data_IF_779579153837
#
_entry.id   IF_779579153837
#
_cell.length_a   1.000
_cell.length_b   1.000
_cell.length_c   1.000
_cell.angle_alpha   90.00
_cell.angle_beta   90.00
_cell.angle_gamma   90.00
#
_symmetry.space_group_name_H-M   'P 1'
#
loop_
_entity.id
_entity.type
_entity.pdbx_description
1 polymer ?
#
# COMPACT_ATOMS: atom_id res chain seq x y z
N UNK A 1 -8.42 2.26 -10.03
CA UNK A 1 -6.72 1.33 -9.04
C UNK A 1 -7.06 0.05 -8.71
N UNK A 2 -6.12 -0.53 -8.54
CA UNK A 2 -6.61 -1.63 -7.78
C UNK A 2 -4.99 -2.04 -7.02
N UNK A 3 -4.94 -2.16 -5.74
CA UNK A 3 -4.21 -2.37 -4.99
C UNK A 3 -3.42 -3.87 -4.48
N UNK A 4 -2.56 -4.63 -4.44
CA UNK A 4 -2.31 -5.66 -3.95
C UNK A 4 -1.18 -5.44 -3.47
N UNK A 5 -1.45 -6.16 -2.04
CA UNK A 5 -0.64 -5.71 -0.83
C UNK A 5 -0.37 -7.93 -0.18
N UNK A 6 1.09 -8.15 -0.46
CA UNK A 6 1.32 -9.14 0.02
C UNK A 6 2.51 -9.53 1.66
N UNK A 7 1.75 -9.68 2.52
CA UNK A 7 2.55 -9.36 3.32
C UNK A 7 3.67 -10.53 3.99
N UNK A 8 4.67 -10.01 4.11
CA UNK A 8 5.97 -10.45 3.99
C UNK A 8 6.62 -11.53 5.63
N UNK A 9 6.24 -10.27 6.19
CA UNK A 9 5.99 -10.79 7.76
C UNK A 9 5.00 -9.50 8.30
N UNK A 10 5.26 -9.75 9.69
CA UNK A 10 4.45 -8.90 10.27
C UNK A 10 3.86 -9.17 12.07
N UNK A 11 4.14 -8.16 12.86
CA UNK A 11 3.94 -8.45 14.23
C UNK A 11 2.95 -7.64 14.46
N UNK A 12 2.08 -7.53 15.75
CA UNK A 12 1.19 -7.25 16.54
C UNK A 12 -0.46 -7.12 15.79
N UNK A 13 -1.27 -6.41 15.49
CA UNK A 13 -2.35 -5.80 15.44
C UNK A 13 -2.36 -4.19 14.80
N UNK A 14 -2.88 -3.73 13.67
CA UNK A 14 -2.84 -2.47 12.89
C UNK A 14 -3.42 -2.42 12.08
N UNK A 15 -3.96 -1.50 11.30
CA UNK A 15 -4.50 -1.07 9.73
C UNK A 15 -3.56 -0.32 9.58
N UNK A 16 -3.85 -0.77 7.71
CA UNK A 16 -2.83 0.21 6.72
C UNK A 16 -3.34 1.13 6.45
N UNK A 17 -3.13 1.77 6.22
CA UNK A 17 -2.70 3.79 5.64
C UNK A 17 -2.13 3.38 4.54
N UNK A 18 -2.73 3.70 3.20
CA UNK A 18 -2.13 4.18 1.92
C UNK A 18 -2.62 5.47 1.02
N UNK A 19 -1.71 6.21 0.29
CA UNK A 19 -1.88 6.90 -0.57
C UNK A 19 -1.31 6.46 -2.14
N UNK A 20 -1.84 6.88 -3.15
CA UNK A 20 -1.05 6.46 -4.32
C UNK A 20 -0.59 7.67 -4.52
N UNK A 21 -0.09 7.95 -5.27
CA UNK A 21 0.46 9.44 -6.10
C UNK A 21 1.56 9.21 -6.91
N UNK A 22 0.71 10.28 -8.23
CA UNK A 22 0.40 10.07 -9.76
C UNK A 22 1.17 11.90 -9.67
N UNK A 23 1.03 11.90 -10.90
CA UNK A 23 1.69 13.38 -11.50
C UNK A 23 0.61 14.43 -11.78
N UNK A 24 -0.72 13.82 -11.47
CA UNK A 24 -1.87 14.71 -11.87
C UNK A 24 -2.89 14.57 -10.60
N UNK A 25 -2.41 14.17 -9.21
CA UNK A 25 -2.75 14.18 -8.36
C UNK A 25 -2.91 12.76 -6.98
N UNK A 26 -3.27 12.83 -6.49
CA UNK A 26 -3.31 11.52 -5.38
C UNK A 26 -4.53 11.41 -4.80
N UNK A 27 -4.35 9.65 -4.04
CA UNK A 27 -5.77 9.18 -3.56
C UNK A 27 -6.16 9.73 -2.08
N UNK A 28 -5.63 10.37 -1.54
CA UNK A 28 -4.88 11.05 -0.27
C UNK A 28 -4.95 10.02 0.62
N UNK A 29 -4.43 9.72 1.58
CA UNK A 29 -4.26 9.16 3.28
C UNK A 29 -5.72 8.31 3.59
N UNK A 30 -5.68 7.17 2.98
CA UNK A 30 -7.14 6.67 3.45
C UNK A 30 -6.82 5.47 4.11
N UNK A 31 -7.41 4.25 4.57
CA UNK A 31 -7.69 2.77 5.16
C UNK A 31 -8.18 1.97 4.36
N UNK A 32 -6.97 0.84 3.87
CA UNK A 32 -7.95 -0.06 3.38
C UNK A 32 -8.05 -1.32 4.24
N UNK A 33 -9.31 -1.64 4.47
CA UNK A 33 -9.69 -2.26 5.75
C UNK A 33 -10.45 -3.66 4.78
N UNK A 34 -9.68 -5.07 5.36
CA UNK A 34 -10.22 -6.34 5.49
C UNK A 34 -10.78 -7.04 7.10
N UNK A 35 -11.50 -7.58 7.01
CA UNK A 35 -11.86 -8.70 8.05
C UNK A 35 -10.79 -9.53 8.58
N UNK A 36 -9.80 -10.21 8.02
CA UNK A 36 -8.65 -10.26 8.05
C UNK A 36 -7.48 -9.72 8.14
N UNK A 37 -6.71 -10.36 9.03
CA UNK A 37 -5.30 -9.01 9.36
C UNK A 37 -4.35 -9.91 8.85
N UNK A 38 -3.33 -8.60 8.36
CA UNK A 38 -2.00 -8.83 7.66
C UNK A 38 -0.91 -9.63 7.88
N UNK A 39 -1.61 -10.78 8.25
CA UNK A 39 -0.35 -12.29 8.60
C UNK A 39 0.89 -12.76 7.24
N UNK A 40 1.53 -12.83 7.77
CA UNK A 40 2.90 -13.67 6.42
C UNK A 40 2.24 -14.69 5.94
N UNK A 41 2.45 -14.25 4.32
CA UNK A 41 1.90 -14.95 3.64
C UNK A 41 0.06 -14.19 3.64
N UNK A 42 -0.12 -13.47 4.12
CA UNK A 42 -1.41 -13.19 3.33
C UNK A 42 -1.57 -12.04 2.26
N UNK A 43 -2.29 -12.10 1.82
CA UNK A 43 -2.20 -11.37 0.59
C UNK A 43 -3.55 -10.58 0.22
N UNK A 44 -3.58 -9.29 0.51
CA UNK A 44 -5.04 -8.62 0.08
C UNK A 44 -5.17 -7.49 -1.20
N UNK A 45 -6.50 -7.70 -1.13
CA UNK A 45 -6.34 -6.84 -2.81
C UNK A 45 -7.77 -5.70 -2.60
N UNK A 46 -7.67 -4.71 -2.55
CA UNK A 46 -8.94 -3.70 -2.65
C UNK A 46 -8.74 -2.59 -3.94
N UNK A 47 -10.03 -2.49 -4.24
CA UNK A 47 -10.10 -1.42 -5.20
C UNK A 47 -10.52 -0.29 -4.57
N UNK A 48 -9.66 0.82 -5.65
CA UNK A 48 -9.50 2.72 -5.36
C UNK A 48 -9.57 3.07 -6.47
N UNK A 49 -10.96 3.75 -6.16
CA UNK A 49 -11.86 4.68 -6.79
C UNK A 49 -11.07 5.84 -6.74
N UNK A 50 -10.69 6.57 -7.76
CA UNK A 50 -9.87 8.35 -8.11
C UNK A 50 -10.15 8.66 -9.47
N UNK A 51 -9.81 9.69 -9.02
CA UNK A 51 -9.93 10.61 -10.59
C UNK A 51 -8.18 9.81 -11.37
N UNK A 52 -8.21 10.15 -12.26
CA UNK A 52 -7.34 9.85 -13.04
C UNK A 52 -5.52 10.45 -12.77
N UNK A 53 -4.84 9.85 -12.15
CA UNK A 53 -3.61 10.50 -10.85
C UNK A 53 -2.22 10.69 -12.23
N UNK A 54 -2.60 10.29 -13.77
CA UNK A 54 -1.67 10.65 -14.13
C UNK A 54 -0.39 9.49 -14.27
N UNK A 55 0.58 9.45 -14.39
CA UNK A 55 1.77 8.48 -14.34
C UNK A 55 1.82 8.65 -12.89
N UNK A 56 1.53 7.27 -12.52
CA UNK A 56 1.97 6.62 -11.01
C UNK A 56 3.49 7.05 -10.64
N UNK A 57 3.56 7.52 -9.67
CA UNK A 57 5.03 8.54 -9.11
C UNK A 57 5.34 7.27 -7.66
N UNK A 58 4.70 7.28 -6.39
CA UNK A 58 4.56 6.92 -5.22
C UNK A 58 3.60 6.26 -4.87
N UNK A 59 3.91 5.37 -3.78
CA UNK A 59 3.13 5.34 -2.33
C UNK A 59 3.52 5.66 -1.46
N UNK A 60 2.74 6.36 -0.54
CA UNK A 60 2.92 6.59 0.89
C UNK A 60 2.07 5.35 1.79
N UNK A 61 2.45 4.98 3.10
CA UNK A 61 2.55 3.77 3.38
C UNK A 61 2.44 4.15 5.23
N UNK A 62 1.26 4.01 5.70
CA UNK A 62 1.62 3.73 7.27
C UNK A 62 0.75 3.02 8.48
N UNK A 63 1.25 2.70 8.79
CA UNK A 63 0.29 1.61 9.81
C UNK A 63 0.43 2.05 11.24
N UNK A 64 -1.07 1.91 11.88
CA UNK A 64 -1.37 2.46 13.01
C UNK A 64 -2.16 1.10 13.57
N UNK A 65 -1.47 1.02 15.11
CA UNK A 65 -1.76 -0.22 15.52
C UNK A 65 -1.23 0.47 16.87
N UNK A 66 -0.81 -1.32 17.79
CA UNK A 66 -0.10 -1.16 19.02
C UNK A 66 1.47 -1.00 18.62
N UNK A 67 2.09 -0.32 19.92
CA UNK A 67 3.37 -0.06 19.44
C UNK A 67 4.94 -1.06 19.19
N UNK A 68 4.15 -2.15 19.37
CA UNK A 68 4.85 -3.36 18.96
C UNK A 68 4.75 -3.79 17.58
N UNK A 69 3.47 -3.32 16.83
CA UNK A 69 3.49 -3.36 15.12
C UNK A 69 4.53 -3.12 14.09
N UNK A 70 4.42 -4.18 13.46
CA UNK A 70 5.41 -4.00 12.27
C UNK A 70 4.95 -4.32 11.13
N UNK A 71 5.37 -3.87 10.23
CA UNK A 71 4.96 -5.04 8.39
C UNK A 71 5.94 -4.65 7.54
N UNK A 72 6.05 -6.00 7.04
CA UNK A 72 6.92 -6.35 6.25
C UNK A 72 5.92 -6.57 4.59
N UNK A 73 5.87 -6.28 3.37
CA UNK A 73 4.84 -6.08 2.56
C UNK A 73 5.74 -5.71 1.10
N UNK A 74 5.32 -5.95 0.04
CA UNK A 74 5.01 -5.95 -1.12
C UNK A 74 4.15 -5.10 -1.94
N UNK A 75 4.16 -4.01 -2.75
CA UNK A 75 3.13 -3.54 -3.04
C UNK A 75 2.73 -2.56 -4.40
N UNK A 76 1.46 -3.67 -5.02
CA UNK A 76 1.66 -3.43 -6.39
C UNK A 76 0.16 -2.64 -6.87
N UNK A 77 0.15 -1.97 -7.56
CA UNK A 77 -0.42 -0.83 -8.12
C UNK A 77 -1.27 -1.20 -9.20
N UNK A 78 -1.82 -1.46 -9.75
CA UNK A 78 -2.51 -1.55 -11.09
C UNK A 78 -3.47 -0.17 -11.33
N UNK A 79 -3.67 -0.41 -12.47
CA UNK A 79 -4.39 0.78 -13.67
C UNK A 79 -5.16 -0.09 -14.22
N UNK A 80 -6.40 -0.49 -13.87
CA UNK A 80 -7.59 -1.52 -14.05
C UNK A 80 -8.29 -1.21 -15.52
N UNK A 81 -8.31 0.04 -16.85
CA UNK A 81 -8.04 0.53 -17.61
C UNK A 81 -7.46 -0.13 -18.90
N UNK A 82 -6.38 0.10 -18.52
CA UNK A 82 -5.29 -0.52 -19.44
C UNK A 82 -4.22 -1.88 -18.58
N UNK A 83 -4.48 -2.13 -17.40
CA UNK A 83 -3.85 -3.36 -17.54
C UNK A 83 -2.40 -2.69 -16.50
N UNK A 84 -2.23 -1.59 -16.68
CA UNK A 84 -0.44 -1.57 -16.40
C UNK A 84 -0.23 -1.39 -15.34
N UNK A 85 1.04 -2.22 -14.52
CA UNK A 85 1.18 -2.07 -12.87
C UNK A 85 2.31 -1.45 -12.87
N UNK A 86 2.21 -1.33 -11.44
CA UNK A 86 3.44 -0.58 -10.84
C UNK A 86 3.80 -1.00 -9.60
N UNK A 87 4.79 -1.17 -9.24
CA UNK A 87 5.61 -2.38 -7.78
C UNK A 87 6.33 -1.25 -7.06
N UNK A 88 6.59 -1.70 -5.65
CA UNK A 88 7.58 -0.84 -4.95
C UNK A 88 8.78 -2.30 -4.98
N UNK A 89 9.99 -2.17 -4.51
CA UNK A 89 10.83 -2.57 -3.70
C UNK A 89 10.33 -2.77 -2.35
N UNK A 90 10.75 -4.50 -1.76
CA UNK A 90 10.09 -4.86 -0.90
C UNK A 90 10.73 -3.82 0.71
N UNK A 91 9.43 -3.50 0.95
CA UNK A 91 9.84 -2.41 2.15
C UNK A 91 9.32 -2.95 3.92
N UNK A 92 9.79 -2.92 4.94
CA UNK A 92 9.48 -3.04 5.92
C UNK A 92 9.13 -1.51 6.62
N UNK A 93 7.80 -1.54 7.29
CA UNK A 93 7.80 -0.45 8.46
C UNK A 93 7.48 -0.95 9.27
N UNK A 94 8.23 -0.18 10.21
CA UNK A 94 9.26 -0.65 11.74
C UNK A 94 8.27 -0.42 12.45
N UNK A 95 7.55 0.61 12.30
CA UNK A 95 6.88 1.44 14.20
C UNK A 95 5.27 1.84 13.17
N UNK A 96 4.52 2.29 14.21
CA UNK A 96 3.14 2.75 13.45
C UNK A 96 3.37 4.05 13.72
N UNK A 97 2.85 4.95 13.21
CA UNK A 97 2.50 6.45 12.99
C UNK A 97 3.55 7.23 11.86
N UNK A 98 4.49 6.03 11.81
CA UNK A 98 5.72 6.75 10.66
C UNK A 98 5.50 6.69 9.22
N UNK A 99 5.65 7.29 8.46
CA UNK A 99 5.08 7.95 7.45
C UNK A 99 6.37 6.86 6.31
N UNK A 100 5.62 6.01 5.22
CA UNK A 100 7.35 5.90 4.37
C UNK A 100 6.04 6.11 2.90
N UNK A 101 7.10 6.38 2.18
CA UNK A 101 7.26 7.11 1.09
C UNK A 101 7.93 6.15 0.09
N UNK A 102 7.78 5.58 -0.91
CA UNK A 102 8.15 4.29 -1.50
C UNK A 102 7.93 4.79 -3.13
N UNK A 103 8.89 5.39 -4.46
CA UNK A 103 8.94 5.19 -5.34
C UNK A 103 8.06 3.27 -6.47
N UNK A 104 7.24 4.03 -6.90
CA UNK A 104 6.94 3.03 -8.01
C UNK A 104 7.58 2.70 -9.54
N UNK A 105 7.57 1.80 -9.71
CA UNK A 105 8.21 1.18 -10.98
C UNK A 105 7.57 0.57 -11.98
N UNK A 106 7.65 1.46 -12.87
CA UNK A 106 6.30 0.11 -13.74
C UNK A 106 7.11 -1.15 -13.99
N UNK A 107 6.24 -2.31 -14.20
CA UNK A 107 6.24 -3.88 -14.51
C UNK A 107 6.35 -4.10 -15.93
#
# INVERSE_FOLDING_TARGET
>A
YNISLATTASTGTFRALINIIGEEGDTSMRTYADNSPYVEGSKHNFDVDAVNLGTLQDVEVKIEGDESSSWSVDITVGITDNGMQYVTDPVNIPAPGQLVRLPLRQR
#
